data_IF_922783839508
#
_entry.id   IF_922783839508
#
_cell.length_a   1.000
_cell.length_b   1.000
_cell.length_c   1.000
_cell.angle_alpha   90.00
_cell.angle_beta   90.00
_cell.angle_gamma   90.00
#
_symmetry.space_group_name_H-M   'P 1'
#
loop_
_entity.id
_entity.type
_entity.pdbx_description
1 polymer ?
#
# COMPACT_ATOMS: atom_id res chain seq x y z
N UNK A 1 45.11 -25.19 32.05
CA UNK A 1 43.44 -25.46 31.50
C UNK A 1 43.49 -24.10 30.79
N UNK A 2 43.83 -24.34 29.38
CA UNK A 2 44.28 -22.77 28.77
C UNK A 2 42.44 -22.94 27.64
N UNK A 3 41.74 -22.02 27.94
CA UNK A 3 40.11 -21.74 27.35
C UNK A 3 40.32 -21.25 25.82
N UNK A 4 39.64 -21.95 25.02
CA UNK A 4 40.07 -21.41 24.01
C UNK A 4 38.95 -20.37 23.76
N UNK A 5 38.67 -19.16 22.58
CA UNK A 5 37.69 -18.44 22.71
C UNK A 5 36.82 -19.13 21.75
N UNK A 6 35.24 -19.32 22.21
CA UNK A 6 34.24 -19.47 21.68
C UNK A 6 33.67 -18.41 20.26
N UNK A 7 34.16 -18.69 18.73
CA UNK A 7 33.52 -18.25 18.12
C UNK A 7 32.47 -17.77 17.73
N UNK A 8 32.60 -16.30 17.87
CA UNK A 8 31.11 -15.27 17.81
C UNK A 8 30.96 -16.13 16.55
N UNK A 9 29.08 -16.64 16.26
CA UNK A 9 28.63 -16.41 14.99
C UNK A 9 28.50 -14.81 14.66
N UNK A 10 28.86 -14.33 13.92
CA UNK A 10 28.45 -13.18 13.05
C UNK A 10 27.03 -13.20 12.54
N UNK A 11 25.97 -13.18 13.44
CA UNK A 11 24.70 -13.01 12.68
C UNK A 11 25.03 -12.46 11.75
N UNK A 12 24.62 -12.71 10.01
CA UNK A 12 24.77 -11.66 9.24
C UNK A 12 23.20 -10.48 9.72
N UNK A 13 23.21 -9.90 10.38
CA UNK A 13 21.91 -9.04 10.29
C UNK A 13 22.02 -8.43 8.81
N UNK A 14 20.63 -8.98 7.82
CA UNK A 14 20.52 -9.02 7.03
C UNK A 14 19.43 -7.40 6.99
N UNK A 15 20.28 -6.53 6.57
CA UNK A 15 20.21 -5.25 6.74
C UNK A 15 18.97 -4.83 6.11
N UNK A 16 17.06 -4.85 6.02
CA UNK A 16 16.12 -5.14 6.05
C UNK A 16 16.12 -3.51 5.94
N UNK A 17 16.80 -2.34 5.08
CA UNK A 17 17.00 -1.36 5.58
C UNK A 17 15.55 -1.20 5.31
N UNK A 18 14.31 -0.56 5.73
CA UNK A 18 13.09 -0.14 5.87
C UNK A 18 13.21 1.04 5.18
N UNK A 19 12.63 0.91 3.20
CA UNK A 19 12.83 1.97 2.71
C UNK A 19 12.13 3.41 3.21
N UNK A 20 12.59 3.62 3.45
CA UNK A 20 12.34 5.45 4.07
C UNK A 20 11.44 6.13 3.07
N UNK A 21 9.95 6.21 4.11
CA UNK A 21 9.21 6.98 3.25
C UNK A 21 9.62 8.34 2.54
N UNK A 22 9.17 8.62 1.15
CA UNK A 22 9.51 9.77 0.42
C UNK A 22 8.07 10.63 0.70
N UNK A 23 8.93 11.90 1.30
CA UNK A 23 7.36 12.95 1.51
C UNK A 23 7.47 13.52 0.07
N UNK A 24 8.11 13.59 -1.08
CA UNK A 24 7.68 14.02 -2.71
C UNK A 24 6.58 13.26 -2.88
N UNK A 25 6.13 11.64 -2.73
CA UNK A 25 4.74 11.02 -3.12
C UNK A 25 3.29 11.57 -1.92
N UNK A 26 3.93 12.31 -1.44
CA UNK A 26 2.72 12.99 -0.52
C UNK A 26 2.34 14.46 -0.87
N UNK A 27 1.01 14.74 -1.20
CA UNK A 27 0.68 16.54 -1.69
C UNK A 27 -0.20 16.57 -1.23
N UNK A 28 0.16 17.57 0.02
CA UNK A 28 -1.33 18.86 0.65
C UNK A 28 -1.85 19.60 -0.26
N UNK A 29 -2.96 19.66 -0.69
CA UNK A 29 -3.81 20.45 -1.31
C UNK A 29 -4.44 21.75 -0.13
N UNK A 30 -4.05 23.00 -0.69
CA UNK A 30 -4.07 24.24 0.37
C UNK A 30 -3.47 24.09 1.65
N UNK A 31 -1.93 23.43 1.87
CA UNK A 31 -1.19 23.29 2.82
C UNK A 31 -1.16 24.54 3.48
N UNK A 32 -1.63 25.68 3.49
CA UNK A 32 -1.11 26.69 4.41
C UNK A 32 -2.75 26.62 5.12
N UNK A 33 -3.64 26.23 4.82
CA UNK A 33 -4.75 26.05 5.77
C UNK A 33 -5.37 24.56 6.61
N UNK A 34 -3.84 23.93 6.65
CA UNK A 34 -3.42 22.32 7.71
C UNK A 34 -3.24 23.35 8.80
N UNK A 35 -3.53 22.29 10.01
CA UNK A 35 -3.32 22.06 11.52
C UNK A 35 -1.86 21.74 10.72
N UNK A 36 -0.47 22.22 11.85
CA UNK A 36 0.72 21.65 11.58
C UNK A 36 0.77 20.32 12.40
N UNK A 37 0.25 19.78 13.59
CA UNK A 37 -0.30 18.70 14.38
C UNK A 37 -0.89 17.27 13.21
N UNK A 38 -1.04 18.07 12.59
CA UNK A 38 -2.03 17.01 11.46
C UNK A 38 -1.49 16.99 10.38
N UNK A 39 -0.35 17.93 9.84
CA UNK A 39 0.38 17.54 8.47
C UNK A 39 1.44 16.16 9.23
N UNK A 40 2.00 16.50 10.54
CA UNK A 40 2.96 15.83 10.95
C UNK A 40 2.17 14.72 11.18
N UNK A 41 0.74 14.88 11.78
CA UNK A 41 0.55 12.72 11.86
C UNK A 41 0.66 12.13 10.44
N UNK A 42 0.21 12.87 9.29
CA UNK A 42 0.45 12.04 7.91
C UNK A 42 1.63 11.86 7.29
N UNK A 43 2.41 12.99 7.70
CA UNK A 43 4.12 12.39 7.47
C UNK A 43 4.68 11.56 8.38
N UNK A 44 4.28 11.05 9.48
CA UNK A 44 4.49 10.02 9.95
C UNK A 44 4.07 8.38 10.18
N UNK A 45 2.44 8.89 9.84
CA UNK A 45 1.91 7.30 9.50
C UNK A 45 1.75 7.09 8.37
N UNK A 46 1.38 8.17 6.75
CA UNK A 46 1.42 7.52 5.62
C UNK A 46 2.45 7.92 4.70
N UNK A 47 2.84 7.11 3.99
CA UNK A 47 3.94 7.11 2.97
C UNK A 47 3.62 6.06 1.77
N UNK A 48 4.89 6.36 0.89
CA UNK A 48 5.05 5.84 -0.50
C UNK A 48 6.43 5.76 -0.36
N UNK A 49 6.58 4.47 -0.76
CA UNK A 49 8.05 4.20 -0.86
C UNK A 49 8.49 3.70 -2.35
N UNK A 50 8.48 4.09 -3.07
CA UNK A 50 8.74 4.02 -4.68
C UNK A 50 10.09 2.65 -5.02
N UNK A 51 9.55 2.20 -6.12
CA UNK A 51 10.47 1.18 -6.66
C UNK A 51 10.97 -0.11 -6.01
N UNK A 52 9.80 -0.13 -4.48
CA UNK A 52 9.91 -1.02 -2.91
C UNK A 52 10.62 -2.42 -4.07
N UNK A 53 9.61 -2.84 -5.01
CA UNK A 53 10.18 -4.40 -5.61
C UNK A 53 10.75 -3.74 -6.95
N UNK A 54 11.83 -4.78 -7.67
CA UNK A 54 12.62 -5.00 -8.94
C UNK A 54 11.59 -5.12 -10.19
N UNK A 55 11.85 -4.85 -11.15
CA UNK A 55 11.08 -5.23 -12.23
C UNK A 55 10.82 -6.85 -12.28
N UNK A 56 12.03 -7.47 -12.18
CA UNK A 56 11.96 -9.08 -11.95
C UNK A 56 11.11 -9.27 -10.45
N UNK A 57 10.72 -8.94 -9.49
CA UNK A 57 9.70 -9.52 -8.56
C UNK A 57 8.34 -8.86 -9.04
N UNK A 58 8.11 -7.65 -9.63
CA UNK A 58 7.07 -7.21 -10.58
C UNK A 58 6.57 -8.76 -11.19
N UNK A 59 7.29 -9.08 -12.31
CA UNK A 59 7.38 -10.27 -13.05
C UNK A 59 6.82 -11.53 -12.73
N UNK A 60 7.74 -11.78 -11.45
CA UNK A 60 7.37 -13.10 -10.67
C UNK A 60 6.02 -13.04 -9.73
N UNK A 61 5.68 -11.92 -9.36
CA UNK A 61 3.92 -11.77 -8.78
C UNK A 61 2.66 -12.07 -10.11
N UNK A 62 3.52 -11.22 -11.40
CA UNK A 62 2.77 -11.43 -12.21
C UNK A 62 2.48 -12.68 -12.84
N UNK A 63 3.53 -13.49 -12.99
CA UNK A 63 3.46 -14.80 -13.50
C UNK A 63 2.40 -15.56 -12.52
N UNK A 64 2.74 -15.51 -11.43
CA UNK A 64 1.79 -16.09 -10.26
C UNK A 64 0.18 -15.65 -10.06
N UNK A 65 -0.08 -14.43 -9.85
CA UNK A 65 -1.14 -13.79 -10.00
C UNK A 65 -2.08 -13.88 -11.23
N UNK A 66 -2.00 -13.71 -12.49
CA UNK A 66 -2.19 -13.38 -13.40
C UNK A 66 -3.28 -14.81 -14.57
N UNK A 67 -2.57 -15.66 -14.09
CA UNK A 67 -3.02 -17.40 -14.51
C UNK A 67 -4.72 -16.99 -13.49
N UNK A 68 -4.86 -16.44 -12.45
CA UNK A 68 -5.59 -17.01 -11.55
C UNK A 68 -6.89 -15.48 -11.73
N UNK A 69 -6.28 -14.01 -11.86
CA UNK A 69 -6.90 -13.19 -11.86
C UNK A 69 -7.84 -12.99 -13.33
N UNK A 70 -6.85 -13.48 -14.72
CA UNK A 70 -8.00 -13.30 -16.50
C UNK A 70 -8.68 -14.69 -15.85
N UNK A 71 -9.53 -15.04 -15.54
CA UNK A 71 -10.37 -16.34 -15.20
C UNK A 71 -11.62 -15.51 -14.59
N UNK A 72 -11.63 -14.36 -13.96
CA UNK A 72 -12.87 -13.46 -13.69
C UNK A 72 -12.61 -12.32 -14.03
N UNK A 73 -14.30 -11.94 -14.32
CA UNK A 73 -14.86 -10.97 -14.89
C UNK A 73 -14.70 -9.99 -14.51
N UNK A 74 -14.38 -8.59 -14.73
CA UNK A 74 -14.73 -7.49 -14.45
C UNK A 74 -16.01 -7.36 -14.01
N UNK A 75 -16.22 -6.59 -12.51
CA UNK A 75 -17.57 -6.55 -12.01
C UNK A 75 -17.39 -4.97 -12.47
N UNK A 76 -19.08 -4.60 -12.11
CA UNK A 76 -19.29 -3.34 -12.76
C UNK A 76 -19.55 -2.08 -10.95
N UNK A 77 -19.70 -3.03 -10.03
CA UNK A 77 -20.39 -2.29 -8.87
C UNK A 77 -19.64 -3.75 -7.49
N UNK A 78 -18.99 -3.34 -6.97
CA UNK A 78 -18.75 -4.44 -5.76
C UNK A 78 -19.83 -4.10 -4.43
N UNK A 79 -20.73 -5.32 -3.79
CA UNK A 79 -21.84 -5.05 -3.18
C UNK A 79 -21.76 -3.57 -2.25
N UNK A 80 -21.30 -2.71 -1.80
CA UNK A 80 -20.63 -2.02 -0.73
C UNK A 80 -20.70 -0.50 -2.00
N UNK A 81 -20.84 -1.01 -3.13
CA UNK A 81 -20.63 -0.24 -4.11
C UNK A 81 -19.41 0.97 -4.38
N UNK A 82 -18.39 0.72 -3.25
CA UNK A 82 -16.92 1.55 -3.24
C UNK A 82 -16.43 1.14 -4.44
N UNK A 83 -16.35 0.49 -5.46
CA UNK A 83 -15.27 0.30 -6.07
C UNK A 83 -15.67 -0.42 -7.53
N UNK A 84 -15.60 0.24 -8.90
CA UNK A 84 -16.06 0.18 -10.00
C UNK A 84 -15.05 -0.17 -10.98
N UNK A 85 -15.56 -1.31 -11.71
CA UNK A 85 -15.03 -2.42 -12.86
C UNK A 85 -13.52 -2.33 -12.82
N UNK A 86 -13.49 -3.64 -11.50
CA UNK A 86 -12.93 -4.52 -11.08
C UNK A 86 -12.97 -5.74 -10.86
N UNK A 87 -12.01 -6.23 -10.73
CA UNK A 87 -11.70 -8.12 -10.31
C UNK A 87 -11.34 -8.14 -9.02
N UNK A 88 -11.75 -9.14 -8.16
CA UNK A 88 -10.88 -8.96 -6.92
C UNK A 88 -10.67 -10.97 -6.52
N UNK A 89 -9.76 -11.09 -5.98
CA UNK A 89 -9.66 -12.37 -5.16
C UNK A 89 -8.65 -12.20 -4.25
N UNK A 90 -8.87 -12.94 -2.85
CA UNK A 90 -7.59 -13.14 -1.70
C UNK A 90 -7.16 -14.31 -2.11
N UNK A 91 -5.70 -14.60 -1.81
CA UNK A 91 -4.45 -15.18 -1.45
C UNK A 91 -3.51 -15.38 -0.27
N UNK A 92 -3.62 -16.64 -0.05
CA UNK A 92 -2.80 -17.04 0.99
C UNK A 92 -1.40 -17.29 0.65
N UNK A 93 -1.68 -18.82 -0.27
CA UNK A 93 -0.39 -19.11 -0.29
C UNK A 93 0.62 -18.59 -1.47
N UNK A 94 2.37 -18.43 -1.42
CA UNK A 94 2.56 -17.70 -2.51
C UNK A 94 4.26 -18.78 -2.86
N UNK A 95 4.09 -18.64 -4.11
CA UNK A 95 5.64 -19.18 -4.54
C UNK A 95 7.00 -18.47 -3.09
N UNK A 96 7.75 -19.28 -3.46
CA UNK A 96 9.01 -18.73 -2.86
C UNK A 96 9.94 -17.31 -3.08
N UNK A 97 9.57 -17.18 -3.86
CA UNK A 97 9.95 -16.17 -4.99
C UNK A 97 9.07 -15.16 -4.00
N UNK A 98 8.24 -15.11 -4.21
CA UNK A 98 6.57 -14.59 -3.92
C UNK A 98 6.52 -14.03 -2.47
N UNK A 99 6.79 -15.15 -1.56
CA UNK A 99 7.12 -15.10 -0.24
C UNK A 99 8.32 -14.47 0.23
N UNK A 100 9.15 -14.32 -0.09
CA UNK A 100 10.39 -12.83 0.32
C UNK A 100 9.64 -11.77 -0.19
N UNK A 101 8.84 -10.79 -1.25
CA UNK A 101 8.03 -10.52 -1.37
C UNK A 101 6.91 -9.80 -0.37
N UNK A 102 6.43 -10.66 -0.59
CA UNK A 102 5.23 -10.42 1.00
C UNK A 102 5.94 -10.58 2.17
N UNK A 103 7.15 -10.91 2.76
CA UNK A 103 7.20 -11.14 3.91
C UNK A 103 8.12 -9.66 4.14
N UNK A 104 8.63 -9.32 2.97
CA UNK A 104 9.03 -7.81 2.96
C UNK A 104 8.37 -6.60 3.43
N UNK A 105 6.86 -6.98 2.84
CA UNK A 105 5.96 -6.25 2.81
C UNK A 105 5.46 -5.97 3.96
N UNK A 106 5.19 -7.20 5.14
CA UNK A 106 4.57 -7.08 6.10
C UNK A 106 5.48 -6.24 6.93
N UNK A 107 6.93 -6.84 6.75
CA UNK A 107 7.80 -6.41 7.89
C UNK A 107 8.21 -5.04 7.76
N UNK A 108 7.52 -4.41 6.48
CA UNK A 108 8.27 -3.01 6.53
C UNK A 108 6.45 -2.18 6.61
N UNK A 109 5.73 -2.52 7.12
CA UNK A 109 4.30 -2.03 7.04
C UNK A 109 3.93 -2.30 8.78
N UNK A 110 4.17 -3.71 9.14
CA UNK A 110 3.38 -4.14 10.31
C UNK A 110 4.58 -3.75 11.19
N UNK A 111 4.34 -3.69 12.52
CA UNK A 111 5.16 -4.21 13.67
C UNK A 111 5.21 -5.77 13.93
N UNK A 112 6.59 -6.23 13.95
CA UNK A 112 6.60 -7.65 14.68
C UNK A 112 5.94 -8.14 15.49
N UNK A 113 5.62 -7.54 16.43
CA UNK A 113 5.08 -7.86 17.63
C UNK A 113 2.95 -7.81 17.28
N UNK A 114 3.04 -7.46 15.80
CA UNK A 114 1.20 -7.26 15.23
C UNK A 114 1.18 -8.85 14.58
N UNK A 115 -0.54 -9.29 14.65
CA UNK A 115 -0.78 -9.58 13.74
C UNK A 115 -1.17 -9.46 12.41
N UNK A 116 -1.11 -10.21 11.18
CA UNK A 116 -1.32 -9.31 10.29
C UNK A 116 -2.53 -10.49 9.75
N UNK A 117 -3.23 -10.42 8.83
CA UNK A 117 -4.63 -11.19 8.38
C UNK A 117 -3.64 -12.03 7.37
N UNK A 118 -4.35 -13.28 7.36
CA UNK A 118 -3.89 -14.28 6.42
C UNK A 118 -4.19 -14.13 5.19
N UNK A 119 -4.88 -13.78 4.61
CA UNK A 119 -4.92 -13.76 3.18
C UNK A 119 -4.64 -12.34 2.70
N UNK A 120 -4.22 -12.09 1.27
CA UNK A 120 -4.15 -10.83 0.58
C UNK A 120 -4.66 -10.76 -0.20
N UNK A 121 -5.32 -9.60 -0.12
CA UNK A 121 -6.31 -8.96 -1.15
C UNK A 121 -5.45 -9.04 -2.27
N UNK A 122 -5.75 -8.97 -3.24
CA UNK A 122 -5.18 -9.10 -4.72
C UNK A 122 -6.30 -8.04 -5.41
N UNK A 123 -6.58 -6.67 -5.62
CA UNK A 123 -7.43 -5.66 -6.65
C UNK A 123 -7.27 -5.66 -7.79
N UNK A 124 -7.66 -6.13 -8.94
CA UNK A 124 -7.25 -5.53 -10.17
C UNK A 124 -8.63 -4.37 -10.63
N UNK A 125 -7.67 -3.63 -11.20
CA UNK A 125 -8.60 -2.71 -11.82
C UNK A 125 -8.64 -2.32 -12.94
N UNK A 126 -9.30 -2.68 -13.58
CA UNK A 126 -9.71 -1.75 -15.23
C UNK A 126 -8.95 -0.23 -15.67
N UNK A 127 -8.58 -0.29 -16.95
CA UNK A 127 -8.35 0.97 -16.74
C UNK A 127 -8.97 2.56 -17.16
N UNK A 128 -10.26 1.75 -17.07
CA UNK A 128 -11.65 2.53 -16.74
C UNK A 128 -12.40 2.64 -15.39
N UNK A 129 -11.33 1.80 -14.23
CA UNK A 129 -12.32 1.49 -13.45
C UNK A 129 -11.24 2.44 -12.32
N UNK A 130 -12.34 2.84 -11.38
CA UNK A 130 -11.93 3.38 -10.33
C UNK A 130 -12.02 2.95 -8.64
N UNK A 131 -11.61 3.79 -7.50
CA UNK A 131 -12.31 3.35 -6.32
C UNK A 131 -12.78 4.39 -5.92
N UNK A 132 -14.19 4.69 -5.26
CA UNK A 132 -14.88 5.54 -4.64
C UNK A 132 -14.11 5.96 -3.52
N UNK A 133 -14.39 7.03 -2.78
CA UNK A 133 -14.13 7.90 -1.50
C UNK A 133 -14.49 6.41 -0.25
N UNK A 134 -13.78 5.86 0.50
CA UNK A 134 -14.55 5.11 1.09
C UNK A 134 -13.35 5.14 2.34
N UNK A 135 -13.85 4.55 4.05
CA UNK A 135 -12.79 4.26 4.95
C UNK A 135 -13.00 2.72 5.43
N UNK A 136 -11.87 1.98 4.93
CA UNK A 136 -11.82 0.22 5.23
C UNK A 136 -12.59 0.27 6.55
N UNK A 137 -13.28 -1.06 6.74
CA UNK A 137 -13.53 -1.25 7.63
C UNK A 137 -13.11 -1.84 8.56
N UNK A 138 -13.29 -1.01 9.95
CA UNK A 138 -12.28 -1.57 11.44
C UNK A 138 -12.67 -3.28 11.62
N UNK A 139 -13.97 -3.90 11.33
CA UNK A 139 -14.15 -4.75 11.67
C UNK A 139 -12.90 -5.63 10.95
N UNK A 140 -13.43 -5.45 9.88
CA UNK A 140 -11.88 -6.49 8.44
C UNK A 140 -10.39 -5.91 8.76
N UNK A 141 -10.17 -4.55 8.97
CA UNK A 141 -8.88 -3.85 8.75
C UNK A 141 -8.29 -3.67 10.01
N UNK A 142 -7.43 -3.79 10.57
CA UNK A 142 -6.74 -3.34 11.49
C UNK A 142 -5.98 -1.78 11.57
N UNK A 143 -5.16 -1.22 12.08
CA UNK A 143 -4.81 -0.19 11.97
C UNK A 143 -3.90 0.55 11.31
N UNK A 144 -3.26 -0.18 10.36
CA UNK A 144 -2.19 -0.33 9.02
C UNK A 144 -3.19 -0.91 8.05
N UNK A 145 -3.20 -0.32 6.85
CA UNK A 145 -3.49 -0.49 5.66
C UNK A 145 -2.02 -0.38 4.52
N UNK A 146 -1.45 -1.53 4.03
CA UNK A 146 -0.43 -1.54 3.21
C UNK A 146 -0.69 -2.23 1.83
N UNK A 147 -0.14 -1.39 1.23
CA UNK A 147 -0.24 -1.88 -0.72
C UNK A 147 0.43 -1.50 -1.28
N UNK A 148 0.78 -2.85 -2.21
CA UNK A 148 1.57 -2.46 -3.28
C UNK A 148 1.39 -2.53 -4.48
N UNK A 149 1.87 -1.27 -5.39
CA UNK A 149 0.89 -0.66 -6.69
C UNK A 149 1.83 -1.82 -8.09
N UNK A 150 1.22 -2.66 -8.38
CA UNK A 150 1.44 -2.76 -9.66
C UNK A 150 1.05 -2.37 -11.01
N UNK A 151 1.95 -2.66 -12.29
CA UNK A 151 1.50 -2.43 -13.81
C UNK A 151 1.46 -1.14 -14.12
N UNK A 152 1.16 -0.27 -13.28
CA UNK A 152 1.06 1.32 -14.02
C UNK A 152 0.27 2.26 -12.50
N UNK A 153 1.24 3.49 -13.07
CA UNK A 153 0.96 4.57 -11.62
C UNK A 153 -0.80 4.63 -11.51
N UNK A 154 -0.97 5.36 -10.07
CA UNK A 154 -2.06 6.13 -9.81
C UNK A 154 -2.11 6.73 -8.45
N UNK A 155 -2.95 7.71 -8.57
CA UNK A 155 -3.26 8.80 -7.80
C UNK A 155 -4.42 8.44 -6.39
N UNK A 156 -4.12 8.38 -5.49
CA UNK A 156 -5.09 7.97 -4.60
C UNK A 156 -5.21 9.66 -3.39
N UNK A 157 -6.09 9.68 -3.42
CA UNK A 157 -6.65 10.91 -2.86
C UNK A 157 -7.24 10.67 -1.43
N UNK A 158 -6.96 11.65 -0.34
CA UNK A 158 -7.01 11.15 0.41
C UNK A 158 -8.17 12.48 1.32
N UNK A 159 -9.27 12.37 1.67
CA UNK A 159 -10.44 13.46 2.15
C UNK A 159 -10.86 13.24 3.09
N UNK A 160 -10.78 14.58 4.03
CA UNK A 160 -11.05 14.43 5.84
C UNK A 160 -12.45 14.35 5.91
N UNK A 161 -12.86 13.27 6.61
CA UNK A 161 -14.30 13.58 7.21
C UNK A 161 -15.02 14.68 6.87
N UNK A 162 -14.83 15.73 7.37
CA UNK A 162 -15.01 17.26 7.18
C UNK A 162 -14.91 17.57 6.01
N UNK A 163 -14.39 16.93 4.71
CA UNK A 163 -13.84 17.44 3.57
C UNK A 163 -13.10 18.99 3.76
N UNK A 164 -12.68 19.05 4.64
CA UNK A 164 -11.81 20.40 5.08
C UNK A 164 -10.03 20.14 4.25
N UNK A 165 -9.69 19.08 4.41
CA UNK A 165 -8.51 18.37 4.44
C UNK A 165 -7.95 17.48 3.37
N UNK A 166 -7.26 17.77 2.31
CA UNK A 166 -6.89 16.91 1.17
C UNK A 166 -5.93 16.45 1.15
N UNK A 167 -5.38 15.47 0.88
CA UNK A 167 -4.11 15.23 0.26
C UNK A 167 -4.06 13.69 -0.48
N UNK A 168 -3.05 14.04 -1.30
CA UNK A 168 -2.61 12.89 -2.69
C UNK A 168 -1.49 11.98 -2.19
N UNK A 169 -1.66 10.65 -2.68
CA UNK A 169 -0.50 9.67 -2.55
C UNK A 169 0.18 9.53 -3.98
N UNK A 170 1.11 9.68 -4.60
CA UNK A 170 1.26 9.36 -5.90
C UNK A 170 1.80 7.65 -5.80
N UNK A 171 1.09 6.88 -6.06
CA UNK A 171 1.28 5.24 -6.25
C UNK A 171 1.58 4.99 -7.57
N UNK A 172 3.35 4.96 -7.85
CA UNK A 172 4.04 4.71 -8.82
C UNK A 172 3.67 2.66 -9.01
N UNK A 173 4.31 2.70 -9.97
CA UNK A 173 4.06 1.32 -10.59
C UNK A 173 5.58 0.84 -9.18
N UNK A 174 5.49 -0.59 -9.25
CA UNK A 174 6.15 -1.19 -7.65
C UNK A 174 6.70 -0.36 -6.48
N UNK A 175 5.36 0.53 -6.04
CA UNK A 175 5.68 1.50 -5.00
C UNK A 175 5.14 0.38 -4.10
N UNK A 176 5.28 1.03 -2.56
CA UNK A 176 4.84 0.67 -1.41
C UNK A 176 3.49 1.64 -0.63
N UNK A 177 2.91 1.40 -0.56
CA UNK A 177 1.91 2.84 0.52
C UNK A 177 1.80 2.08 1.98
N UNK A 178 1.43 2.62 2.70
CA UNK A 178 0.61 2.52 4.19
C UNK A 178 -0.04 3.90 4.00
N UNK A 179 -1.10 3.31 4.85
CA UNK A 179 -2.16 4.12 5.78
C UNK A 179 -1.93 3.68 7.28
N UNK A 180 -1.73 4.54 8.11
CA UNK A 180 -1.98 4.05 9.72
C UNK A 180 -2.59 5.83 9.97
N UNK A 181 -2.80 5.85 11.41
CA UNK A 181 -3.34 7.08 12.46
C UNK A 181 -4.11 7.86 11.69
N UNK A 182 -4.35 8.92 11.46
CA UNK A 182 -5.35 10.07 10.92
C UNK A 182 -5.88 9.33 9.99
N UNK A 183 -4.26 9.20 8.36
CA UNK A 183 -4.88 9.15 7.50
C UNK A 183 -5.40 7.42 7.09
N UNK A 184 -5.80 6.78 8.09
CA UNK A 184 -6.33 5.42 7.82
C UNK A 184 -7.98 5.54 8.62
N UNK A 185 -8.39 6.34 9.58
CA UNK A 185 -9.45 6.44 10.64
C UNK A 185 -10.16 7.69 10.37
N UNK A 186 -9.91 8.83 9.59
CA UNK A 186 -9.87 10.54 9.76
C UNK A 186 -10.23 10.50 7.91
N UNK A 187 -9.64 10.10 7.19
CA UNK A 187 -9.84 10.33 5.74
C UNK A 187 -10.70 9.43 5.19
N UNK A 188 -11.61 9.09 4.37
CA UNK A 188 -11.62 8.83 3.17
C UNK A 188 -10.99 8.65 2.13
N UNK A 189 -10.50 7.40 1.63
CA UNK A 189 -9.47 7.46 -0.06
C UNK A 189 -10.34 6.92 -0.82
N UNK A 190 -9.86 7.02 -2.08
CA UNK A 190 -9.98 6.65 -3.06
C UNK A 190 -9.05 6.80 -4.75
N UNK A 191 -8.75 5.69 -5.08
CA UNK A 191 -8.37 5.46 -6.60
C UNK A 191 -8.83 6.32 -7.34
N UNK A 192 -8.33 7.60 -8.02
CA UNK A 192 -9.28 8.41 -9.08
C UNK A 192 -9.19 7.61 -10.03
N UNK A 193 -9.76 8.40 -10.94
CA UNK A 193 -10.82 7.29 -12.37
C UNK A 193 -9.16 8.25 -13.66
N UNK A 194 -9.00 8.06 -14.47
CA UNK A 194 -8.29 8.27 -15.28
C UNK A 194 -8.16 9.70 -15.92
N UNK A 195 -9.44 10.48 -16.08
CA UNK A 195 -9.52 11.65 -16.00
C UNK A 195 -9.28 12.75 -14.91
N UNK A 196 -9.20 12.04 -13.87
CA UNK A 196 -9.13 13.28 -13.03
C UNK A 196 -7.92 12.52 -11.81
N UNK A 197 -7.02 11.21 -12.23
CA UNK A 197 -5.84 11.09 -11.64
C UNK A 197 -4.74 11.99 -12.33
N UNK A 198 -4.64 12.96 -11.64
CA UNK A 198 -3.44 14.14 -12.04
C UNK A 198 -2.74 14.60 -10.29
N UNK A 199 -1.24 13.77 -10.75
CA UNK A 199 -0.43 14.63 -9.16
C UNK A 199 0.04 16.08 -9.49
N UNK A 200 -0.39 16.26 -8.46
CA UNK A 200 0.54 18.37 -8.26
C UNK A 200 0.08 18.85 -9.51
N UNK A 201 -1.11 18.51 -10.22
CA UNK A 201 -1.70 18.72 -11.61
C UNK A 201 -1.24 18.48 -13.03
N UNK A 202 -0.09 17.30 -12.75
CA UNK A 202 0.20 16.96 -13.82
C UNK A 202 -0.07 15.26 -14.18
#
# INVERSE_FOLDING_TARGET
>A
MQYLPVKSITSLRRFCSLVKPKREFIYFHEKDIWPMELIKNIEENCFVSPDFITEKEEDELMKEITPHMKRLKYERDHWDGAIYLFREREQRNWSKENEIVIKRIIENSIPKESEHLSYIHILDLHKDGYIKPHIDSVRYCGNIVTGLSLLSDAVMRLVSKDRKYIFDLFLQRRSLYKLSGAGRYEFTHEILPRDKSRFRGH
#
